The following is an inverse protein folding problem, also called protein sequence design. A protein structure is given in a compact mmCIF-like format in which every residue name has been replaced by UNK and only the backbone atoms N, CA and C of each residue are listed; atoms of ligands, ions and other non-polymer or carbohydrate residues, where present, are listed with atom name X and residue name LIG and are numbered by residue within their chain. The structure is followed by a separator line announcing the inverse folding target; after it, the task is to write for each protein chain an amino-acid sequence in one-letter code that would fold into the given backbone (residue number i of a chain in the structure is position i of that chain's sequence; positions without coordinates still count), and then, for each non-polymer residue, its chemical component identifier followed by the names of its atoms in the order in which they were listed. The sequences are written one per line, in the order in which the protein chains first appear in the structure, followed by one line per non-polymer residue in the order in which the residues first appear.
data_IF_806165557596
#
_entry.id   IF_806165557596
#
_cell.length_a   1.000
_cell.length_b   1.000
_cell.length_c   1.000
_cell.angle_alpha   90.00
_cell.angle_beta   90.00
_cell.angle_gamma   90.00
#
_symmetry.space_group_name_H-M   'P 1'
#
loop_
_entity.id
_entity.type
_entity.pdbx_description
1 polymer ?
#
# COMPACT_ATOMS: atom_id res chain seq x y z
N UNK A 1 0.85 56.42 7.01
CA UNK A 1 1.20 55.94 8.42
C UNK A 1 -0.03 55.30 8.72
N UNK A 2 0.33 54.07 9.57
CA UNK A 2 -1.24 53.30 9.90
C UNK A 2 -1.16 52.29 8.52
N UNK A 3 -0.53 50.63 8.68
CA UNK A 3 -0.42 49.35 9.73
C UNK A 3 -2.41 49.66 9.78
N UNK A 4 -3.08 48.15 9.76
CA UNK A 4 -1.79 46.62 9.79
C UNK A 4 -2.80 45.89 9.60
N UNK A 5 -2.60 44.25 8.88
CA UNK A 5 -2.83 42.82 9.05
C UNK A 5 -4.51 41.92 9.10
N UNK A 6 -4.88 41.22 8.19
CA UNK A 6 -5.42 40.07 8.51
C UNK A 6 -6.02 39.72 7.40
N UNK A 7 -5.55 38.75 6.83
CA UNK A 7 -5.34 37.04 7.51
C UNK A 7 -4.18 36.49 7.00
N UNK A 8 -3.35 35.77 7.28
CA UNK A 8 -3.15 34.24 6.98
C UNK A 8 -4.04 32.81 6.95
N UNK A 9 -4.43 32.51 5.88
CA UNK A 9 -5.59 31.25 5.82
C UNK A 9 -4.24 30.07 5.09
N UNK A 10 -4.89 29.35 5.95
CA UNK A 10 -4.07 27.98 5.65
C UNK A 10 -3.86 27.19 4.65
N UNK A 11 -2.55 26.78 3.80
CA UNK A 11 -2.21 25.79 3.01
C UNK A 11 -2.98 24.65 3.01
N UNK A 12 -4.12 24.99 2.05
CA UNK A 12 -4.88 23.30 2.29
C UNK A 12 -5.28 23.51 0.88
N UNK A 13 -5.06 24.13 -0.14
CA UNK A 13 -5.26 23.75 -1.53
C UNK A 13 -5.19 22.29 -1.82
N UNK A 14 -6.16 21.28 -1.71
CA UNK A 14 -6.63 19.87 -2.55
C UNK A 14 -6.34 20.99 -4.31
N UNK A 15 -5.77 21.20 -4.70
CA UNK A 15 -5.56 21.30 -5.67
C UNK A 15 -5.87 19.78 -6.58
N UNK A 16 -7.12 19.57 -6.60
CA UNK A 16 -7.25 18.72 -8.11
C UNK A 16 -6.72 18.70 -8.78
N UNK A 17 -5.09 18.42 -9.19
CA UNK A 17 -4.54 18.33 -10.17
C UNK A 17 -5.14 17.77 -11.19
N UNK A 18 -6.13 18.22 -12.20
CA UNK A 18 -6.56 17.40 -13.63
C UNK A 18 -5.71 16.64 -13.83
N UNK A 19 -5.08 15.72 -13.88
CA UNK A 19 -4.65 14.61 -14.23
C UNK A 19 -4.41 15.14 -16.03
N UNK A 20 -2.74 15.39 -16.33
CA UNK A 20 -3.10 15.60 -17.42
C UNK A 20 -2.88 14.11 -18.61
N UNK A 21 -3.69 13.35 -17.93
CA UNK A 21 -3.22 12.02 -18.49
C UNK A 21 -4.45 11.29 -18.40
N UNK A 22 -6.11 11.97 -18.84
CA UNK A 22 -7.04 11.34 -18.62
C UNK A 22 -6.37 9.68 -19.73
N UNK A 23 -6.31 8.64 -19.57
CA UNK A 23 -6.41 7.42 -20.68
C UNK A 23 -7.68 7.60 -21.28
N UNK A 24 -7.86 7.63 -22.46
CA UNK A 24 -8.88 8.02 -22.73
C UNK A 24 -9.49 6.78 -23.60
N UNK A 25 -9.46 5.57 -22.77
CA UNK A 25 -9.73 4.84 -23.23
C UNK A 25 -10.36 3.47 -22.20
N UNK A 26 -10.81 3.41 -21.66
CA UNK A 26 -11.71 2.54 -20.81
C UNK A 26 -12.14 3.38 -19.64
N UNK A 27 -12.83 2.99 -18.55
CA UNK A 27 -13.45 3.43 -17.38
C UNK A 27 -12.74 2.98 -16.37
N UNK A 28 -11.24 2.14 -16.45
CA UNK A 28 -10.24 1.55 -15.91
C UNK A 28 -9.38 2.10 -14.70
N UNK A 29 -9.74 1.92 -13.76
CA UNK A 29 -9.25 2.79 -12.64
C UNK A 29 -8.41 2.48 -12.17
N UNK A 30 -6.99 3.25 -12.41
CA UNK A 30 -5.22 2.94 -11.94
C UNK A 30 -5.28 2.37 -10.23
N UNK A 31 -4.28 1.53 -10.17
CA UNK A 31 -3.92 1.52 -9.08
C UNK A 31 -2.68 2.90 -8.96
N UNK A 32 -3.18 3.90 -7.63
CA UNK A 32 -2.35 5.01 -7.47
C UNK A 32 -1.89 5.13 -5.98
N UNK A 33 -0.46 5.12 -5.92
CA UNK A 33 0.36 5.14 -5.16
C UNK A 33 1.16 6.81 -5.01
N UNK A 34 1.60 6.90 -3.94
CA UNK A 34 2.62 8.40 -3.79
C UNK A 34 3.94 8.19 -3.46
N UNK A 35 5.06 8.81 -4.10
CA UNK A 35 6.22 8.60 -3.78
C UNK A 35 7.11 9.65 -3.33
N UNK A 36 8.16 9.82 -2.70
CA UNK A 36 9.02 10.63 -2.48
C UNK A 36 10.40 10.65 -2.96
N UNK A 37 10.86 11.64 -3.31
CA UNK A 37 12.80 11.92 -3.73
C UNK A 37 12.84 13.31 -2.82
N UNK A 38 14.39 13.09 -1.93
CA UNK A 38 14.52 14.43 -1.12
C UNK A 38 16.03 14.44 -1.92
N UNK A 39 16.82 14.66 -2.91
CA UNK A 39 17.21 15.13 -3.99
C UNK A 39 17.36 15.25 -5.44
N UNK A 40 17.53 15.95 -6.18
CA UNK A 40 17.63 15.70 -7.70
C UNK A 40 18.11 14.69 -8.19
N UNK A 41 17.29 14.03 -9.50
CA UNK A 41 18.10 12.92 -9.95
C UNK A 41 18.17 11.04 -9.40
N UNK A 42 17.26 11.58 -8.25
CA UNK A 42 17.31 9.96 -7.36
C UNK A 42 16.30 9.48 -7.93
N UNK A 43 16.75 7.99 -8.14
CA UNK A 43 15.91 7.11 -8.52
C UNK A 43 14.52 6.83 -7.43
N UNK A 44 13.26 5.86 -8.00
CA UNK A 44 12.40 5.30 -7.96
C UNK A 44 12.15 4.47 -8.42
N UNK A 45 12.59 2.82 -7.71
CA UNK A 45 12.50 1.20 -8.57
C UNK A 45 11.54 0.65 -7.69
N UNK A 46 10.45 0.44 -8.71
CA UNK A 46 9.19 -0.59 -8.45
C UNK A 46 9.12 -2.04 -8.56
N UNK A 47 9.49 -3.07 -8.14
CA UNK A 47 9.50 -4.43 -8.65
C UNK A 47 8.07 -4.49 -8.92
N UNK A 48 7.48 -4.98 -9.40
CA UNK A 48 6.40 -5.32 -10.27
C UNK A 48 6.06 -6.62 -10.84
N UNK A 49 4.78 -7.56 -10.59
CA UNK A 49 4.90 -8.46 -11.67
C UNK A 49 3.39 -8.09 -12.01
N UNK A 50 3.43 -8.79 -13.62
CA UNK A 50 2.01 -8.11 -14.37
C UNK A 50 2.54 -7.95 -15.88
N UNK A 51 1.80 -7.79 -16.89
CA UNK A 51 1.67 -7.41 -18.32
C UNK A 51 1.12 -6.61 -18.92
N UNK A 52 1.74 -5.62 -20.08
CA UNK A 52 1.43 -4.36 -20.64
C UNK A 52 1.11 -3.25 -19.57
N UNK A 53 1.96 -3.06 -18.67
CA UNK A 53 1.71 -2.13 -17.77
C UNK A 53 2.20 -0.63 -18.01
N UNK A 54 1.52 0.03 -17.85
CA UNK A 54 1.65 1.52 -17.85
C UNK A 54 2.05 2.36 -16.71
N UNK A 55 3.23 2.95 -16.47
CA UNK A 55 3.35 3.46 -15.35
C UNK A 55 3.39 4.83 -15.71
N UNK A 56 2.66 5.75 -15.00
CA UNK A 56 2.96 7.44 -15.12
C UNK A 56 3.64 7.78 -13.46
N UNK A 57 4.88 8.55 -14.09
CA UNK A 57 5.34 9.06 -13.12
C UNK A 57 4.91 10.09 -12.44
N UNK A 58 4.16 10.80 -12.82
CA UNK A 58 3.57 12.41 -12.04
C UNK A 58 4.41 13.37 -12.22
N UNK A 59 5.58 13.52 -13.21
CA UNK A 59 6.22 14.21 -13.67
C UNK A 59 6.27 14.69 -15.21
N UNK A 60 5.05 14.20 -15.54
CA UNK A 60 5.12 14.08 -17.15
C UNK A 60 5.49 12.93 -17.76
N UNK A 61 6.17 12.52 -17.62
CA UNK A 61 6.49 11.16 -17.77
C UNK A 61 5.75 9.69 -17.69
N UNK A 62 6.08 8.97 -18.44
CA UNK A 62 5.56 7.43 -18.14
C UNK A 62 6.40 6.44 -18.88
N UNK A 63 5.82 5.11 -18.64
CA UNK A 63 6.90 3.84 -19.16
C UNK A 63 5.36 2.99 -19.68
N UNK A 64 5.45 2.66 -20.63
CA UNK A 64 5.09 1.93 -21.29
C UNK A 64 5.27 0.54 -21.39
N UNK A 65 4.06 -0.78 -21.62
CA UNK A 65 4.97 -2.17 -22.52
C UNK A 65 5.81 -2.67 -20.42
N UNK A 66 5.70 -2.11 -19.66
CA UNK A 66 6.55 -2.65 -18.49
C UNK A 66 6.01 -4.03 -17.77
N UNK A 67 6.94 -5.49 -18.04
CA UNK A 67 6.50 -6.37 -17.51
C UNK A 67 7.09 -6.81 -16.46
N UNK A 68 7.72 -6.05 -15.33
CA UNK A 68 8.35 -6.15 -14.55
C UNK A 68 8.89 -5.51 -13.69
N UNK A 69 9.85 -4.72 -13.06
CA UNK A 69 10.72 -3.61 -12.61
C UNK A 69 10.65 -2.45 -13.25
N UNK A 70 10.20 -1.92 -12.78
CA UNK A 70 9.93 -0.28 -13.46
C UNK A 70 10.64 0.74 -12.46
N UNK A 71 11.63 1.60 -13.56
CA UNK A 71 12.30 2.39 -12.84
C UNK A 71 12.71 3.55 -13.46
N UNK A 72 12.78 5.05 -12.96
CA UNK A 72 12.43 6.41 -12.95
C UNK A 72 13.43 7.55 -12.19
N UNK A 73 13.81 7.68 -12.98
CA UNK A 73 14.91 9.01 -12.29
C UNK A 73 13.88 10.47 -12.45
N UNK A 74 14.00 11.24 -11.07
CA UNK A 74 13.25 12.48 -11.00
C UNK A 74 14.35 13.78 -11.42
N UNK A 75 13.99 14.11 -12.08
CA UNK A 75 15.06 15.46 -12.40
C UNK A 75 15.09 16.69 -10.95
N UNK A 76 13.98 16.63 -10.02
CA UNK A 76 13.77 17.31 -9.15
C UNK A 76 13.32 16.26 -7.90
N UNK A 77 13.67 16.85 -6.45
CA UNK A 77 12.95 16.30 -5.01
C UNK A 77 11.95 16.84 -4.90
N UNK A 78 11.08 16.42 -4.48
CA UNK A 78 9.43 16.60 -4.26
C UNK A 78 8.77 14.69 -4.62
N UNK A 79 7.51 15.04 -3.92
CA UNK A 79 6.23 13.91 -3.92
C UNK A 79 5.75 13.78 -5.70
N UNK A 80 5.91 13.03 -5.47
CA UNK A 80 4.98 12.46 -7.01
C UNK A 80 3.96 11.37 -6.94
N UNK A 81 2.68 11.60 -7.54
CA UNK A 81 1.59 10.69 -7.62
C UNK A 81 1.88 9.04 -8.88
N UNK A 82 2.36 8.41 -8.81
CA UNK A 82 2.81 7.03 -9.82
C UNK A 82 1.56 6.32 -10.28
N UNK A 83 1.00 6.52 -10.93
CA UNK A 83 -0.14 5.45 -11.39
C UNK A 83 0.07 4.42 -12.30
N UNK A 84 -0.34 3.09 -11.80
CA UNK A 84 -0.44 2.09 -12.66
C UNK A 84 -1.50 1.78 -13.01
N UNK A 85 -1.89 1.45 -14.75
CA UNK A 85 -2.65 0.91 -15.30
C UNK A 85 -1.71 -0.14 -16.31
N UNK A 86 -3.22 -1.55 -16.65
CA UNK A 86 -2.79 -2.31 -17.86
C UNK A 86 -3.02 -3.44 -16.23
N UNK A 87 -2.35 -4.85 -16.26
CA UNK A 87 -2.24 -5.67 -15.99
C UNK A 87 -1.56 -6.12 -14.81
N UNK A 88 -1.91 -5.12 -13.87
CA UNK A 88 -0.72 -5.27 -12.60
C UNK A 88 -1.44 -6.40 -11.99
N UNK A 89 -0.57 -7.47 -11.30
CA UNK A 89 -0.91 -8.49 -11.02
C UNK A 89 0.02 -8.46 -9.47
N UNK A 90 1.24 -7.87 -9.36
CA UNK A 90 1.85 -7.71 -7.74
C UNK A 90 2.56 -6.70 -7.85
N UNK A 91 3.17 -6.40 -6.48
CA UNK A 91 4.01 -5.32 -6.48
C UNK A 91 4.97 -6.36 -5.42
N UNK A 92 6.31 -6.58 -5.12
CA UNK A 92 6.96 -7.53 -4.94
C UNK A 92 8.24 -6.15 -3.67
N UNK A 93 7.91 -5.61 -3.06
CA UNK A 93 8.67 -4.26 -2.42
C UNK A 93 9.86 -5.20 -1.33
N UNK A 94 9.50 -6.24 -0.74
CA UNK A 94 10.25 -7.31 -0.05
C UNK A 94 11.04 -6.16 0.61
N UNK A 95 11.20 -5.53 1.45
CA UNK A 95 12.61 -4.46 2.15
C UNK A 95 13.20 -4.08 0.45
N UNK A 96 13.06 -3.52 -0.27
CA UNK A 96 13.53 -3.07 -1.30
C UNK A 96 14.24 -1.43 -0.88
N UNK A 97 15.20 -0.96 -1.17
CA UNK A 97 15.94 0.03 -0.70
C UNK A 97 15.10 1.38 -0.68
N UNK A 98 14.49 0.79 -2.02
CA UNK A 98 13.22 2.26 -2.38
C UNK A 98 11.80 1.92 -1.56
N UNK A 99 11.67 0.90 -0.98
CA UNK A 99 10.73 0.44 -0.04
C UNK A 99 10.05 1.72 0.64
N UNK A 100 10.91 2.34 1.68
CA UNK A 100 10.76 3.48 2.46
C UNK A 100 10.44 4.81 1.63
N UNK A 101 10.51 5.21 0.32
CA UNK A 101 10.14 6.21 -0.41
C UNK A 101 8.37 5.93 -1.17
N UNK A 102 8.29 4.74 -0.07
CA UNK A 102 6.80 5.00 -0.78
C UNK A 102 5.95 5.60 0.63
N UNK A 103 5.09 6.58 0.54
CA UNK A 103 4.63 7.19 1.23
C UNK A 103 2.95 7.77 1.77
N UNK A 104 2.52 6.83 0.40
CA UNK A 104 1.19 6.11 0.47
C UNK A 104 0.61 5.53 -0.87
N UNK A 105 -0.35 4.71 -0.23
CA UNK A 105 -1.52 4.33 -1.45
C UNK A 105 -2.57 5.25 -1.03
N UNK A 106 -3.26 5.85 -2.46
CA UNK A 106 -3.86 6.58 -2.56
C UNK A 106 -5.67 5.70 -3.31
N UNK A 107 -5.13 4.83 -4.07
CA UNK A 107 -6.49 4.28 -4.71
C UNK A 107 -5.90 2.85 -5.04
N UNK A 108 -6.51 1.74 -5.00
CA UNK A 108 -6.61 0.53 -5.52
C UNK A 108 -6.89 0.18 -6.85
N UNK A 109 -8.23 0.91 -7.30
CA UNK A 109 -8.26 0.79 -8.34
C UNK A 109 -8.92 -0.53 -9.13
N UNK A 110 -8.50 -0.98 -9.90
CA UNK A 110 -8.85 -2.61 -10.77
C UNK A 110 -7.85 -3.01 -11.15
N UNK A 111 -6.61 -2.98 -10.34
CA UNK A 111 -5.34 -4.11 -10.24
C UNK A 111 -5.98 -5.30 -9.77
N UNK A 112 -5.38 -6.26 -10.98
CA UNK A 112 -5.83 -7.40 -10.80
C UNK A 112 -5.21 -8.72 -10.19
N UNK A 113 -5.32 -7.80 -8.70
CA UNK A 113 -4.27 -9.06 -7.86
C UNK A 113 -3.77 -10.71 -7.48
N UNK A 114 -2.62 -11.11 -8.00
CA UNK A 114 -2.55 -12.41 -7.53
C UNK A 114 -1.81 -13.02 -6.60
N UNK A 115 -0.90 -12.09 -6.04
CA UNK A 115 -0.02 -11.84 -4.46
C UNK A 115 0.13 -10.34 -3.97
N UNK A 116 -0.78 -10.83 -3.00
CA UNK A 116 0.10 -9.62 -2.06
C UNK A 116 1.47 -10.15 -1.07
N UNK A 117 2.18 -11.13 -0.98
CA UNK A 117 3.19 -11.46 -0.44
C UNK A 117 3.86 -10.53 -1.02
N UNK A 118 4.80 -10.09 0.47
CA UNK A 118 5.60 -8.81 0.59
C UNK A 118 5.71 -7.65 -0.15
N UNK A 119 4.35 -7.26 -0.31
CA UNK A 119 3.97 -6.14 -1.54
C UNK A 119 4.39 -4.98 -0.98
N UNK A 120 4.09 -4.33 0.45
CA UNK A 120 4.53 -3.46 0.85
C UNK A 120 5.52 -3.70 2.31
N UNK A 121 6.52 -4.51 2.02
CA UNK A 121 7.55 -4.99 2.79
C UNK A 121 8.48 -3.86 3.12
N UNK A 122 9.00 -3.82 4.06
CA UNK A 122 10.01 -2.50 4.69
C UNK A 122 9.63 -0.82 4.30
N UNK A 123 8.19 -0.59 3.24
CA UNK A 123 7.46 0.56 3.65
C UNK A 123 7.16 1.72 4.29
N UNK A 124 8.07 1.81 5.44
CA UNK A 124 8.40 2.04 6.67
C UNK A 124 7.46 3.95 7.25
N UNK A 125 7.69 4.44 5.88
CA UNK A 125 6.88 5.57 5.66
C UNK A 125 5.71 5.74 4.90
N UNK A 126 4.98 4.99 4.66
CA UNK A 126 3.75 4.52 3.98
C UNK A 126 2.88 4.71 4.47
N UNK A 127 1.70 5.44 4.69
CA UNK A 127 0.58 6.26 4.91
C UNK A 127 -0.54 5.28 4.60
N UNK A 128 -1.92 4.92 4.98
CA UNK A 128 -3.43 5.02 4.17
C UNK A 128 -4.06 5.69 4.10
N UNK A 129 -4.44 6.30 2.76
CA UNK A 129 -5.56 6.83 2.24
C UNK A 129 -6.48 6.92 1.26
N UNK A 130 -6.18 5.13 0.70
CA UNK A 130 -7.38 4.89 -0.54
C UNK A 130 -8.62 4.63 0.79
N UNK A 131 -9.85 5.11 0.06
CA UNK A 131 -10.90 4.67 0.00
C UNK A 131 -11.91 3.66 -0.43
N UNK A 132 -11.23 3.10 -1.48
CA UNK A 132 -11.78 2.00 -2.34
C UNK A 132 -10.32 0.80 -1.81
N UNK A 133 -11.21 -0.18 -1.70
CA UNK A 133 -10.69 -1.93 -1.44
C UNK A 133 -9.89 -2.41 -2.82
N UNK A 134 -8.86 -3.17 -2.34
CA UNK A 134 -8.44 -4.03 -3.39
C UNK A 134 -9.74 -5.33 -3.96
N UNK A 135 -9.63 -5.56 -5.07
CA UNK A 135 -10.20 -7.56 -5.52
C UNK A 135 -8.86 -8.20 -5.44
N UNK A 136 -9.36 -8.73 -4.22
CA UNK A 136 -8.63 -9.60 -3.38
C UNK A 136 -8.95 -11.03 -3.87
N UNK A 137 -10.13 -11.22 -4.92
CA UNK A 137 -10.73 -12.60 -5.15
C UNK A 137 -9.75 -13.61 -5.92
N UNK A 138 -8.51 -13.33 -6.41
CA UNK A 138 -7.59 -14.23 -6.52
C UNK A 138 -6.83 -14.51 -5.96
N UNK A 139 -5.87 -13.98 -4.81
CA UNK A 139 -4.90 -13.53 -3.86
C UNK A 139 -5.12 -14.84 -2.54
N UNK A 140 -4.49 -15.23 -2.42
CA UNK A 140 -4.19 -16.38 -1.39
C UNK A 140 -3.27 -16.45 -0.32
N UNK A 141 -2.45 -15.16 -0.93
CA UNK A 141 -1.27 -14.71 -0.07
C UNK A 141 -0.87 -13.59 -0.06
N UNK A 142 -0.88 -13.22 1.63
CA UNK A 142 -0.73 -12.13 2.02
C UNK A 142 0.60 -11.85 3.31
N UNK A 143 1.18 -12.99 3.16
CA UNK A 143 2.32 -13.17 3.54
C UNK A 143 3.55 -11.77 3.64
N UNK A 144 3.77 -11.25 4.85
CA UNK A 144 4.55 -9.79 4.96
C UNK A 144 4.17 -8.63 4.16
N UNK A 145 2.99 -8.77 3.97
CA UNK A 145 2.27 -7.78 2.68
C UNK A 145 2.53 -6.30 3.79
N UNK A 146 2.60 -6.22 4.87
CA UNK A 146 3.20 -4.64 6.09
C UNK A 146 3.78 -4.69 6.66
N UNK A 147 4.99 -6.29 6.39
CA UNK A 147 6.29 -6.25 6.95
C UNK A 147 6.69 -5.20 7.21
N UNK A 148 7.45 -4.57 8.49
CA UNK A 148 7.99 -3.28 8.84
C UNK A 148 7.56 -2.38 8.30
N UNK A 149 6.09 -2.15 7.86
CA UNK A 149 5.71 -0.81 7.55
C UNK A 149 5.36 -0.14 8.38
N UNK A 150 6.13 0.40 9.07
CA UNK A 150 5.79 1.39 10.87
C UNK A 150 5.03 2.41 11.08
N UNK A 151 4.34 3.31 9.93
CA UNK A 151 4.30 4.11 9.95
C UNK A 151 2.27 3.86 9.11
N UNK A 152 2.32 2.47 8.68
CA UNK A 152 1.07 1.93 8.46
C UNK A 152 -0.05 1.93 9.27
N UNK A 153 -1.06 2.75 9.02
CA UNK A 153 -2.54 2.49 9.93
C UNK A 153 -3.77 2.67 9.25
N UNK A 154 -4.40 2.52 8.57
CA UNK A 154 -5.50 2.17 7.48
C UNK A 154 -6.77 1.58 8.44
N UNK A 155 -8.27 2.02 8.08
CA UNK A 155 -9.57 1.12 8.26
C UNK A 155 -9.48 -0.18 6.82
N UNK A 156 -8.85 -1.35 6.89
CA UNK A 156 -9.43 -2.10 6.33
C UNK A 156 -10.35 -2.99 6.02
N UNK A 157 -11.46 -2.63 6.70
CA UNK A 157 -13.03 -2.97 7.24
C UNK A 157 -13.86 -4.01 5.48
N UNK A 158 -13.22 -2.56 4.55
CA UNK A 158 -13.93 -3.37 3.58
C UNK A 158 -13.47 -4.13 2.70
N UNK A 159 -12.44 -4.57 3.00
CA UNK A 159 -11.34 -5.70 1.96
C UNK A 159 -12.28 -7.13 2.50
N UNK A 160 -11.99 -7.90 1.36
CA UNK A 160 -12.98 -9.10 1.19
C UNK A 160 -11.30 -10.01 1.55
N UNK A 161 -11.13 -11.20 2.54
CA UNK A 161 -10.28 -11.62 2.69
C UNK A 161 -10.44 -13.43 2.21
N UNK A 162 -11.86 -13.40 2.43
CA UNK A 162 -12.33 -15.23 1.97
C UNK A 162 -11.50 -16.15 1.62
N UNK A 163 -10.91 -15.36 0.21
CA UNK A 163 -9.72 -16.73 -0.22
C UNK A 163 -8.34 -16.39 0.19
N UNK A 164 -8.39 -15.73 1.02
CA UNK A 164 -6.65 -15.88 1.81
C UNK A 164 -6.15 -17.18 2.39
N UNK A 165 -5.15 -17.96 2.70
CA UNK A 165 -4.77 -18.92 3.16
C UNK A 165 -3.56 -18.25 4.15
N UNK A 166 -2.71 -17.49 3.61
CA UNK A 166 -1.54 -17.10 4.39
C UNK A 166 -1.67 -15.73 4.97
N UNK A 167 -1.75 -15.49 6.05
CA UNK A 167 -1.53 -13.97 6.48
C UNK A 167 -0.15 -13.84 7.48
N UNK A 168 0.54 -14.91 7.49
CA UNK A 168 1.88 -14.63 8.23
C UNK A 168 2.81 -13.81 8.26
N UNK A 169 3.31 -12.60 9.24
CA UNK A 169 4.04 -11.85 9.51
C UNK A 169 3.27 -10.46 8.63
N UNK A 170 2.23 -10.62 8.45
CA UNK A 170 1.56 -9.59 7.40
C UNK A 170 1.92 -8.33 8.11
N UNK A 171 1.54 -7.81 9.64
CA UNK A 171 1.32 -6.50 10.08
C UNK A 171 3.07 -6.72 11.31
N UNK A 172 3.94 -7.55 10.99
CA UNK A 172 4.65 -7.69 11.86
C UNK A 172 5.86 -6.57 11.82
N UNK A 173 6.05 -5.94 13.17
CA UNK A 173 7.06 -4.14 12.70
C UNK A 173 5.71 -3.00 12.54
N UNK A 174 4.62 -3.70 12.17
CA UNK A 174 4.06 -2.79 11.60
C UNK A 174 3.74 -1.77 13.06
N UNK A 175 4.34 -1.03 13.68
CA UNK A 175 4.13 -0.98 15.14
C UNK A 175 2.94 0.70 15.25
N UNK A 176 2.88 1.72 14.16
CA UNK A 176 1.35 2.34 14.41
C UNK A 176 -0.17 1.98 14.06
N UNK A 177 -0.05 0.32 13.34
CA UNK A 177 -1.13 -0.10 12.53
C UNK A 177 -2.75 -0.64 13.95
N UNK A 178 -3.09 0.01 14.10
CA UNK A 178 -4.46 -0.02 14.64
C UNK A 178 -5.31 -0.11 13.92
N UNK A 179 -5.59 -0.48 12.87
CA UNK A 179 -6.91 -0.45 11.52
C UNK A 179 -7.89 -1.66 12.45
N UNK A 180 -8.94 -1.41 11.73
CA UNK A 180 -10.40 -1.98 11.74
C UNK A 180 -9.96 -3.37 10.71
N UNK A 181 -10.28 -4.64 11.45
CA UNK A 181 -10.25 -5.76 10.52
C UNK A 181 -10.85 -6.70 11.33
N UNK A 182 -11.92 -6.22 11.99
CA UNK A 182 -12.99 -7.21 12.59
C UNK A 182 -14.13 -7.76 11.90
N UNK A 183 -13.93 -7.31 10.23
CA UNK A 183 -14.77 -7.81 9.81
C UNK A 183 -14.01 -8.84 8.82
N UNK A 184 -13.05 -9.21 8.57
CA UNK A 184 -12.03 -9.71 8.03
C UNK A 184 -13.11 -11.27 8.32
N UNK A 185 -12.93 -12.11 7.21
CA UNK A 185 -13.25 -13.49 6.85
C UNK A 185 -11.73 -14.35 6.65
N UNK A 186 -11.46 -14.71 7.95
CA UNK A 186 -10.33 -15.59 8.06
C UNK A 186 -10.45 -17.09 8.35
N UNK A 187 -12.12 -17.48 7.70
CA UNK A 187 -11.66 -19.09 7.80
C UNK A 187 -11.54 -20.13 7.05
N UNK A 188 -10.40 -19.52 5.99
CA UNK A 188 -9.88 -20.22 5.00
C UNK A 188 -8.48 -19.71 5.17
N UNK A 189 -7.83 -18.79 6.56
CA UNK A 189 -6.53 -18.88 6.86
C UNK A 189 -6.24 -20.20 7.47
N UNK A 190 -4.97 -20.76 7.05
CA UNK A 190 -3.80 -21.83 7.52
C UNK A 190 -2.89 -21.18 8.69
N UNK A 191 -1.90 -20.61 8.43
CA UNK A 191 -1.09 -19.37 8.93
C UNK A 191 -1.22 -18.48 9.12
N UNK A 192 -1.37 -17.88 10.61
CA UNK A 192 -1.10 -16.43 11.22
C UNK A 192 -0.01 -16.26 12.30
N UNK A 193 1.22 -17.08 11.81
CA UNK A 193 2.89 -17.02 12.72
C UNK A 193 3.22 -15.54 12.25
N UNK A 194 3.25 -14.67 13.74
CA UNK A 194 3.65 -13.74 13.57
C UNK A 194 3.24 -12.38 13.13
N UNK A 195 1.57 -12.67 12.91
CA UNK A 195 1.03 -11.48 12.04
C UNK A 195 1.02 -10.65 12.81
N UNK A 196 0.79 -10.10 14.15
CA UNK A 196 0.96 -8.94 15.05
C UNK A 196 1.93 -8.51 15.71
N UNK A 197 3.36 -9.47 15.26
CA UNK A 197 4.37 -9.14 16.18
C UNK A 197 5.34 -8.01 16.36
N UNK A 198 5.65 -7.56 17.56
CA UNK A 198 6.22 -5.97 17.54
C UNK A 198 5.09 -4.72 16.64
N UNK A 199 3.87 -5.25 16.26
CA UNK A 199 2.90 -4.14 15.98
C UNK A 199 1.85 -3.37 17.21
N UNK A 200 3.23 -2.65 17.84
CA UNK A 200 2.75 -2.41 18.99
C UNK A 200 1.43 -1.44 19.43
N UNK A 201 0.83 -0.59 18.55
CA UNK A 201 -0.11 -0.01 18.18
C UNK A 201 -1.67 -0.68 18.54
N UNK A 202 -1.41 -2.13 17.81
CA UNK A 202 -2.65 -2.61 17.84
C UNK A 202 -3.68 -3.19 19.03
N UNK A 203 -4.80 -3.30 19.22
CA UNK A 203 -5.41 -3.34 19.94
C UNK A 203 -6.91 -3.55 19.28
N UNK A 204 -7.15 -4.42 18.24
CA UNK A 204 -8.21 -4.50 17.01
C UNK A 204 -8.81 -5.42 18.10
N UNK A 205 -10.34 -5.54 17.82
CA UNK A 205 -11.26 -6.83 18.07
C UNK A 205 -11.24 -7.87 17.25
N UNK A 206 -10.80 -9.01 17.33
CA UNK A 206 -10.48 -10.30 16.41
C UNK A 206 -11.16 -11.32 17.25
N UNK A 207 -11.91 -11.00 18.20
CA UNK A 207 -12.76 -12.32 19.28
C UNK A 207 -13.82 -13.12 17.93
N UNK A 208 -14.30 -12.04 16.74
CA UNK A 208 -15.21 -12.99 15.43
C UNK A 208 -14.58 -13.38 15.19
N UNK A 209 -13.38 -13.81 15.07
CA UNK A 209 -12.45 -14.61 13.63
C UNK A 209 -12.97 -16.43 13.72
N UNK A 210 -12.95 -16.98 12.81
CA UNK A 210 -13.18 -18.21 12.69
C UNK A 210 -11.63 -18.41 12.81
N UNK A 211 -11.04 -19.29 13.33
CA UNK A 211 -9.47 -19.63 13.47
C UNK A 211 -9.73 -21.40 13.19
N UNK A 212 -10.43 -22.11 13.04
CA UNK A 212 -10.81 -23.55 12.77
C UNK A 212 -9.84 -23.86 12.01
N UNK A 213 -9.49 -23.22 10.97
CA UNK A 213 -8.58 -23.45 10.15
C UNK A 213 -6.99 -23.31 10.16
N UNK A 214 -6.56 -22.70 10.73
CA UNK A 214 -5.45 -22.29 11.21
C UNK A 214 -4.47 -23.25 11.75
N UNK A 215 -3.27 -23.66 11.38
CA UNK A 215 -2.64 -24.78 12.33
C UNK A 215 -1.73 -23.78 12.63
N UNK A 216 -0.95 -22.80 12.44
CA UNK A 216 0.47 -22.07 12.68
C UNK A 216 -0.12 -20.66 13.10
N UNK A 217 0.34 -20.93 14.38
CA UNK A 217 -0.09 -19.25 14.76
C UNK A 217 0.99 -18.31 16.27
N UNK A 218 1.79 -19.45 16.18
CA UNK A 218 3.35 -18.76 16.95
C UNK A 218 3.74 -17.68 16.76
N UNK A 219 3.22 -16.54 17.77
CA UNK A 219 3.96 -15.04 17.91
C UNK A 219 3.04 -14.06 17.38
N UNK A 220 1.42 -14.70 17.06
CA UNK A 220 0.84 -13.75 16.46
C UNK A 220 0.66 -13.12 17.05
N UNK A 221 0.70 -12.61 18.45
CA UNK A 221 0.53 -11.61 19.01
C UNK A 221 1.59 -10.94 19.94
N UNK A 222 2.10 -9.78 20.56
CA UNK A 222 3.30 -9.11 21.53
C UNK A 222 2.91 -9.80 22.48
N UNK A 223 3.57 -10.50 23.48
CA UNK A 223 3.21 -10.75 24.55
C UNK A 223 3.95 -9.88 25.53
N UNK A 224 2.57 -9.03 26.43
CA UNK A 224 2.65 -7.94 27.01
C UNK A 224 4.10 -8.05 28.07
N UNK A 225 4.93 -6.97 27.81
CA UNK A 225 5.84 -7.31 29.10
C UNK A 225 5.52 -6.78 30.37
#
# INVERSE_FOLDING_TARGET
MRTTTCAVLLAGLAAALALPFAHAQDDAKPFITTWETTAANQTVTIPLVGSDLTVYWGDGTNSTGVTGTATHTYANPGTYQVLFYGGLEAILLDGHPDASKLVSIEQWGDASWMSMADAFRGASNMIYRATDAPDLSRVTDMSGMFFEASSFNGDLSAWDTSSVTDMSEMFDGASSFNGNISSWDVSSVTDMSWMFYNASSFNGDISAWDTSSVTHMSGMLDEPS
#
